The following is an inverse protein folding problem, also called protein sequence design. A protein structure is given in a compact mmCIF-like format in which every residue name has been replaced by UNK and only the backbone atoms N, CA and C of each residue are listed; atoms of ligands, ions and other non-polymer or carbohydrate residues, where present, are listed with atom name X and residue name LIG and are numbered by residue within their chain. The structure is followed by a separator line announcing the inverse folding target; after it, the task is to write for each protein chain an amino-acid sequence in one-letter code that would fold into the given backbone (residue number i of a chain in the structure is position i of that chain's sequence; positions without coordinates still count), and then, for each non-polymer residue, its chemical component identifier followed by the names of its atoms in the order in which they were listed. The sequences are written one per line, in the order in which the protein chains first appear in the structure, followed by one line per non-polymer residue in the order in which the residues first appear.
data_IF_235451155006
#
_entry.id   IF_235451155006
#
_cell.length_a   1.000
_cell.length_b   1.000
_cell.length_c   1.000
_cell.angle_alpha   90.00
_cell.angle_beta   90.00
_cell.angle_gamma   90.00
#
_symmetry.space_group_name_H-M   'P 1'
#
loop_
_entity.id
_entity.type
_entity.pdbx_description
1 polymer ?
#
# COMPACT_ATOMS: atom_id res chain seq x y z
N UNK A 1 10.94 13.91 -25.74
CA UNK A 1 10.28 13.63 -26.50
C UNK A 1 8.42 13.22 -25.10
N UNK A 2 8.04 13.89 -24.70
CA UNK A 2 7.44 13.75 -23.55
C UNK A 2 5.73 13.46 -24.09
N UNK A 3 5.34 11.64 -24.88
CA UNK A 3 4.28 11.98 -24.67
C UNK A 3 2.97 12.28 -24.12
N UNK A 4 2.71 13.04 -24.25
CA UNK A 4 1.34 13.62 -23.48
C UNK A 4 0.44 12.44 -23.42
N UNK A 5 0.20 11.81 -22.74
CA UNK A 5 -0.65 10.44 -22.25
C UNK A 5 -1.95 11.27 -22.16
N UNK A 6 -3.08 11.67 -23.06
CA UNK A 6 -4.33 12.78 -22.85
C UNK A 6 -5.11 11.05 -23.04
N UNK A 7 -5.64 11.02 -21.75
CA UNK A 7 -6.83 10.40 -21.15
C UNK A 7 -7.92 10.90 -22.17
N UNK A 8 -8.83 10.44 -22.74
CA UNK A 8 -10.09 10.34 -23.22
C UNK A 8 -10.78 10.56 -22.08
N UNK A 9 -12.02 11.47 -22.02
CA UNK A 9 -13.28 11.52 -20.78
C UNK A 9 -13.87 10.25 -20.35
N UNK A 10 -13.91 9.36 -21.87
CA UNK A 10 -14.36 8.01 -21.23
C UNK A 10 -13.55 7.26 -20.45
N UNK A 11 -12.19 7.30 -21.10
CA UNK A 11 -11.12 6.22 -20.12
C UNK A 11 -11.01 7.03 -18.86
N UNK A 12 -10.52 7.98 -18.59
CA UNK A 12 -10.86 8.82 -17.27
C UNK A 12 -12.39 8.61 -16.14
N UNK A 13 -13.41 8.14 -17.12
CA UNK A 13 -14.63 7.87 -16.43
C UNK A 13 -14.79 6.35 -16.45
N UNK A 14 -14.41 5.72 -16.91
CA UNK A 14 -14.08 4.08 -16.81
C UNK A 14 -13.05 3.68 -15.36
N UNK A 15 -11.83 4.46 -15.58
CA UNK A 15 -10.78 4.58 -14.16
C UNK A 15 -11.69 4.74 -13.11
N UNK A 16 -12.17 6.28 -12.69
CA UNK A 16 -12.75 6.68 -11.60
C UNK A 16 -13.73 5.87 -10.83
N UNK A 17 -14.39 5.10 -12.32
CA UNK A 17 -15.65 4.08 -11.67
C UNK A 17 -14.85 2.55 -11.45
N UNK A 18 -14.20 2.26 -11.86
CA UNK A 18 -13.08 1.08 -10.74
C UNK A 18 -12.65 1.63 -9.72
N UNK A 19 -11.68 2.30 -9.56
CA UNK A 19 -11.18 3.17 -8.79
C UNK A 19 -12.50 2.97 -7.53
N UNK A 20 -13.53 3.40 -7.77
CA UNK A 20 -14.61 3.77 -7.04
C UNK A 20 -14.98 2.18 -6.48
N UNK A 21 -15.12 1.28 -7.05
CA UNK A 21 -15.91 -0.17 -6.75
C UNK A 21 -14.40 -0.54 -6.37
N UNK A 22 -13.18 -0.72 -6.29
CA UNK A 22 -11.95 -1.34 -5.55
C UNK A 22 -12.21 -0.76 -4.16
N UNK A 23 -12.17 0.84 -4.14
CA UNK A 23 -12.48 1.17 -2.75
C UNK A 23 -13.43 1.09 -2.35
N UNK A 24 -14.92 1.03 -2.68
CA UNK A 24 -15.92 0.43 -1.57
C UNK A 24 -15.54 -1.07 -1.13
N UNK A 25 -15.30 -1.69 -1.79
CA UNK A 25 -14.92 -3.10 -1.72
C UNK A 25 -13.68 -3.17 -0.10
N UNK A 26 -13.20 -2.25 -0.26
CA UNK A 26 -12.13 -2.65 1.07
C UNK A 26 -12.99 -1.76 1.64
N UNK A 27 -13.20 -0.26 1.71
CA UNK A 27 -14.17 -0.11 2.93
C UNK A 27 -15.59 -0.96 3.80
N UNK A 28 -15.95 -1.30 2.76
CA UNK A 28 -16.64 -2.61 3.43
C UNK A 28 -16.33 -4.07 3.74
N UNK A 29 -15.09 -3.73 3.66
CA UNK A 29 -14.38 -4.62 4.42
C UNK A 29 -13.88 -4.50 5.38
N UNK A 30 -13.20 -3.29 5.75
CA UNK A 30 -12.86 -1.79 6.85
C UNK A 30 -14.34 -2.25 7.64
N UNK A 31 -15.64 -1.70 7.19
CA UNK A 31 -16.49 -1.48 7.95
C UNK A 31 -17.07 -2.59 9.01
N UNK A 32 -16.98 -4.12 8.61
CA UNK A 32 -16.88 -4.97 9.62
C UNK A 32 -17.36 -4.92 11.22
N UNK A 33 -18.10 -4.65 11.67
CA UNK A 33 -18.20 -4.37 12.99
C UNK A 33 -18.52 -6.19 13.70
N UNK A 34 -17.31 -6.64 14.56
CA UNK A 34 -17.15 -7.63 14.92
C UNK A 34 -16.12 -8.40 14.03
N UNK A 35 -15.06 -7.85 13.98
CA UNK A 35 -13.98 -8.61 13.52
C UNK A 35 -13.17 -9.27 14.61
N UNK A 36 -12.97 -10.83 14.79
CA UNK A 36 -12.16 -11.33 15.99
C UNK A 36 -10.90 -10.27 16.05
N UNK A 37 -10.02 -10.49 17.15
CA UNK A 37 -8.93 -9.57 17.76
C UNK A 37 -7.95 -10.18 16.84
N UNK A 38 -7.64 -11.73 16.54
CA UNK A 38 -6.94 -12.32 15.74
C UNK A 38 -6.25 -11.99 14.35
N UNK A 39 -8.22 -10.85 14.19
CA UNK A 39 -7.33 -10.29 12.43
C UNK A 39 -7.19 -8.70 12.11
N UNK A 40 -6.72 -8.31 13.74
CA UNK A 40 -5.97 -6.84 13.92
C UNK A 40 -5.02 -7.27 14.77
N UNK A 41 -5.12 -8.26 15.65
CA UNK A 41 -3.72 -8.72 16.73
C UNK A 41 -2.85 -9.36 15.78
N UNK A 42 -1.07 -8.85 14.63
CA UNK A 42 -0.60 -9.07 14.63
C UNK A 42 0.76 -9.82 15.40
N UNK A 43 0.56 -11.34 15.66
CA UNK A 43 2.16 -11.59 16.56
C UNK A 43 3.21 -11.33 15.85
N UNK A 44 4.47 -10.42 16.33
CA UNK A 44 5.88 -10.95 15.36
C UNK A 44 5.90 -12.60 15.45
N UNK A 45 6.66 -12.71 14.24
CA UNK A 45 6.77 -14.56 14.02
C UNK A 45 8.37 -14.74 14.58
N UNK A 46 9.03 -13.95 14.94
CA UNK A 46 10.40 -14.27 15.57
C UNK A 46 10.25 -12.42 16.94
N UNK A 47 10.68 -13.01 17.81
CA UNK A 47 10.52 -11.90 19.07
C UNK A 47 11.62 -11.41 19.30
N UNK A 48 12.47 -11.65 18.18
CA UNK A 48 14.08 -11.00 17.92
C UNK A 48 13.78 -9.93 16.82
N UNK A 49 12.29 -9.68 16.26
CA UNK A 49 12.95 -8.78 15.71
C UNK A 49 11.75 -7.39 15.98
N UNK A 50 12.10 -6.25 15.42
CA UNK A 50 11.18 -5.02 15.47
C UNK A 50 10.44 -4.51 15.27
N UNK A 51 10.84 -5.09 13.77
CA UNK A 51 9.23 -4.90 12.45
C UNK A 51 9.48 -6.11 12.09
N UNK A 52 7.99 -6.79 11.50
CA UNK A 52 7.67 -7.27 10.35
C UNK A 52 6.67 -7.00 9.54
N UNK A 53 7.08 -7.36 7.95
CA UNK A 53 5.48 -6.74 6.80
C UNK A 53 6.07 -8.49 6.07
N UNK A 54 4.84 -8.54 5.96
CA UNK A 54 3.98 -9.79 5.46
C UNK A 54 3.10 -9.09 4.45
N UNK A 55 3.06 -9.22 2.72
CA UNK A 55 2.51 -8.73 1.54
C UNK A 55 2.30 -7.49 1.81
N UNK A 56 2.89 -6.12 2.22
CA UNK A 56 2.57 -5.12 2.17
C UNK A 56 2.01 -4.30 0.59
N UNK A 57 0.98 -3.83 0.71
CA UNK A 57 0.40 -3.03 -0.22
C UNK A 57 -0.22 -1.43 -0.13
N UNK A 58 0.55 -0.79 -0.82
CA UNK A 58 -0.22 0.90 -0.43
C UNK A 58 -0.32 1.68 -2.15
N UNK A 59 -1.53 1.62 -2.31
CA UNK A 59 -2.00 2.01 -3.82
C UNK A 59 -2.65 3.55 -4.04
N UNK A 60 -2.38 3.97 -4.44
CA UNK A 60 -2.91 5.52 -4.65
C UNK A 60 -4.31 5.33 -5.51
N UNK A 61 -5.15 5.73 -5.21
CA UNK A 61 -6.47 5.64 -7.01
C UNK A 61 -6.03 7.16 -7.10
N UNK A 62 -6.30 7.50 -8.03
CA UNK A 62 -5.81 8.74 -8.84
C UNK A 62 -6.88 8.77 -10.18
N UNK A 63 -7.50 10.01 -10.62
CA UNK A 63 -7.89 10.04 -12.20
C UNK A 63 -7.49 9.86 -13.20
N UNK A 64 -5.49 8.72 -13.00
CA UNK A 64 -5.36 8.75 -14.53
C UNK A 64 -4.93 7.35 -14.03
N UNK A 65 -5.54 6.69 -12.80
CA UNK A 65 -5.37 5.15 -12.73
C UNK A 65 -5.12 4.80 -11.10
N UNK A 66 -4.47 3.62 -10.90
CA UNK A 66 -4.31 3.11 -10.01
C UNK A 66 -2.85 3.28 -9.53
N UNK A 67 -2.25 3.99 -8.95
CA UNK A 67 -0.70 3.74 -8.59
C UNK A 67 -0.34 3.27 -7.74
N UNK A 68 0.60 1.57 -7.84
CA UNK A 68 1.01 0.85 -6.66
C UNK A 68 2.41 1.37 -6.61
N UNK A 69 2.02 1.97 -5.31
CA UNK A 69 3.41 2.31 -4.90
C UNK A 69 4.18 1.51 -3.74
N UNK A 70 3.65 0.57 -3.00
CA UNK A 70 4.52 -0.61 -3.10
C UNK A 70 3.45 -1.63 -3.19
N UNK A 71 3.89 -2.67 -3.76
CA UNK A 71 2.93 -3.68 -4.23
C UNK A 71 3.72 -5.38 -3.50
N UNK A 72 3.50 -5.82 -2.59
CA UNK A 72 3.42 -7.03 -1.82
C UNK A 72 4.85 -7.56 -1.57
N UNK A 73 4.96 -6.33 -0.40
CA UNK A 73 6.45 -6.11 -0.28
C UNK A 73 6.70 -6.95 1.22
N UNK A 74 7.15 -7.90 1.66
CA UNK A 74 7.78 -8.42 2.75
C UNK A 74 9.24 -8.50 3.12
N UNK A 75 9.30 -7.73 4.48
CA UNK A 75 10.74 -8.00 4.97
C UNK A 75 10.52 -7.78 6.68
N UNK A 76 11.83 -8.26 7.37
CA UNK A 76 11.94 -8.11 9.12
C UNK A 76 12.77 -7.45 8.95
N UNK A 77 13.16 -6.93 9.94
CA UNK A 77 14.39 -5.64 11.07
C UNK A 77 14.52 -6.78 12.12
N UNK A 78 15.23 -7.15 12.24
CA UNK A 78 16.44 -7.77 14.12
C UNK A 78 16.47 -6.53 15.02
N UNK A 79 16.16 -6.40 16.32
CA UNK A 79 16.58 -5.87 17.30
C UNK A 79 17.92 -5.45 17.00
N UNK A 80 18.56 -4.47 17.18
CA UNK A 80 19.75 -3.80 17.27
C UNK A 80 20.66 -3.51 15.82
N UNK A 81 19.28 -4.07 14.65
CA UNK A 81 19.94 -3.88 13.46
C UNK A 81 19.90 -2.34 12.55
N UNK A 82 20.30 -2.47 11.69
CA UNK A 82 20.03 -1.23 10.81
C UNK A 82 19.78 -1.30 9.34
N UNK A 83 18.53 -1.51 8.62
CA UNK A 83 18.20 -1.50 7.12
C UNK A 83 18.01 -0.08 6.15
N UNK A 84 18.51 -0.53 5.11
CA UNK A 84 18.69 1.09 4.47
C UNK A 84 17.60 0.18 3.29
N UNK A 85 16.72 0.85 2.95
CA UNK A 85 15.97 0.68 1.12
C UNK A 85 16.64 1.83 0.20
N UNK A 86 16.60 1.44 -0.70
CA UNK A 86 17.69 1.75 -1.95
C UNK A 86 16.90 1.60 -3.43
N UNK A 87 17.36 2.32 -3.99
CA UNK A 87 16.65 2.72 -5.62
C UNK A 87 15.84 3.83 -6.45
N UNK A 88 16.16 3.58 -7.31
CA UNK A 88 15.23 5.01 -8.27
C UNK A 88 14.55 6.22 -7.81
N UNK A 89 14.71 6.92 -8.19
CA UNK A 89 13.75 7.76 -7.58
C UNK A 89 11.78 7.33 -8.03
N UNK A 90 10.89 7.45 -7.46
CA UNK A 90 9.45 6.88 -7.81
C UNK A 90 9.60 5.55 -7.55
N UNK A 91 10.14 4.81 -6.52
CA UNK A 91 10.18 3.10 -6.76
C UNK A 91 9.25 2.90 -5.67
N UNK A 92 9.18 4.15 -4.77
CA UNK A 92 8.20 3.53 -3.59
C UNK A 92 8.71 3.42 -2.27
N UNK A 93 10.08 4.06 -2.09
CA UNK A 93 10.98 3.42 -0.65
C UNK A 93 10.58 4.55 0.06
N UNK A 94 9.85 5.84 0.07
CA UNK A 94 9.33 6.97 1.30
C UNK A 94 8.31 6.49 1.50
N UNK A 95 7.21 5.77 0.19
CA UNK A 95 5.92 5.30 0.61
C UNK A 95 6.16 3.87 1.49
N UNK A 96 6.86 2.95 1.43
CA UNK A 96 7.37 1.94 2.00
C UNK A 96 7.94 2.65 3.89
N UNK A 97 8.60 3.37 3.89
CA UNK A 97 9.19 3.44 5.12
C UNK A 97 7.49 4.83 6.01
N UNK A 98 7.43 5.17 5.15
CA UNK A 98 5.35 5.89 5.84
C UNK A 98 4.22 4.49 5.70
N UNK A 99 4.31 3.81 5.17
CA UNK A 99 3.64 3.12 5.29
C UNK A 99 3.66 1.95 6.79
N UNK A 100 4.85 1.65 7.14
CA UNK A 100 5.64 0.98 7.89
C UNK A 100 5.07 1.95 9.60
N UNK A 101 5.04 3.45 9.47
CA UNK A 101 4.74 3.99 10.50
C UNK A 101 3.28 4.23 10.50
N UNK A 102 2.65 4.21 9.60
CA UNK A 102 1.29 3.94 9.61
C UNK A 102 0.65 5.31 9.26
N UNK A 103 1.47 6.61 8.29
CA UNK A 103 1.62 7.64 8.26
C UNK A 103 0.92 7.78 7.00
N UNK A 104 0.70 6.72 5.98
CA UNK A 104 -0.77 6.88 5.03
C UNK A 104 -1.73 5.51 5.12
N UNK A 105 -3.00 5.56 3.87
CA UNK A 105 -3.53 4.91 4.53
C UNK A 105 -3.76 4.29 2.89
#
# INVERSE_FOLDING_TARGET
MTEKIHLTARESARISRENRRITDAIEKQRKRTNVPESEYLTQMRDPNNVVEFDDLHTYFFTDIGTVKAVDGVSYEVPIGSTVGVVGESGCGKSVTALSLMQLVQ
#
